data_IF_358765019494
#
_entry.id   IF_358765019494
#
_cell.length_a   1.000
_cell.length_b   1.000
_cell.length_c   1.000
_cell.angle_alpha   90.00
_cell.angle_beta   90.00
_cell.angle_gamma   90.00
#
_symmetry.space_group_name_H-M   'P 1'
#
loop_
_entity.id
_entity.type
_entity.pdbx_description
1 polymer ?
#
# COMPACT_ATOMS: atom_id res chain seq x y z
N UNK A 1 36.31 30.75 -31.01
CA UNK A 1 37.61 29.85 -30.96
C UNK A 1 37.90 28.97 -30.14
N UNK A 2 37.93 28.03 -30.37
CA UNK A 2 38.94 26.90 -29.70
C UNK A 2 38.88 27.20 -28.05
N UNK A 3 38.07 25.62 -27.71
CA UNK A 3 38.06 24.31 -27.99
C UNK A 3 38.87 23.75 -26.42
N UNK A 4 38.52 22.83 -25.45
CA UNK A 4 39.29 22.09 -24.34
C UNK A 4 38.78 20.82 -24.66
N UNK A 5 38.96 19.70 -25.57
CA UNK A 5 39.29 18.22 -25.62
C UNK A 5 40.02 17.86 -24.41
N UNK A 6 39.69 16.87 -23.72
CA UNK A 6 40.13 16.04 -23.17
C UNK A 6 40.26 14.51 -24.00
N UNK A 7 41.72 14.55 -23.36
CA UNK A 7 42.98 13.51 -24.10
C UNK A 7 42.34 12.17 -24.20
N UNK A 8 43.06 11.34 -25.49
CA UNK A 8 42.62 10.19 -25.45
C UNK A 8 44.02 9.39 -24.86
N UNK A 9 43.66 8.38 -23.88
CA UNK A 9 44.82 7.36 -23.96
C UNK A 9 44.97 6.27 -24.71
N UNK A 10 46.25 5.91 -25.07
CA UNK A 10 46.75 4.78 -26.30
C UNK A 10 46.29 3.76 -25.68
N UNK A 11 45.46 2.33 -26.54
CA UNK A 11 45.58 1.03 -26.26
C UNK A 11 47.18 0.48 -26.91
N UNK A 12 47.89 0.25 -26.04
CA UNK A 12 48.65 -0.83 -26.34
C UNK A 12 48.63 -2.34 -26.32
N UNK A 13 49.00 -2.85 -27.87
CA UNK A 13 49.06 -3.67 -28.06
C UNK A 13 50.13 -5.06 -27.37
N UNK A 14 49.97 -5.96 -27.07
CA UNK A 14 50.82 -6.98 -26.52
C UNK A 14 50.93 -8.04 -27.32
N UNK A 15 52.10 -7.98 -28.19
CA UNK A 15 52.22 -9.32 -29.27
C UNK A 15 52.53 -10.62 -28.26
N UNK A 16 51.89 -11.53 -28.77
CA UNK A 16 52.12 -13.00 -28.25
C UNK A 16 53.45 -13.43 -28.41
N UNK A 17 53.89 -14.67 -27.16
CA UNK A 17 55.38 -15.23 -27.58
C UNK A 17 55.24 -15.97 -26.32
N UNK A 18 54.92 -17.66 -26.51
CA UNK A 18 54.97 -19.14 -26.23
C UNK A 18 55.23 -19.50 -24.47
N UNK A 19 54.27 -19.92 -24.29
CA UNK A 19 54.11 -21.42 -23.13
C UNK A 19 55.20 -21.75 -23.73
N UNK A 20 55.86 -22.77 -22.41
CA UNK A 20 56.68 -23.90 -22.34
C UNK A 20 56.46 -24.76 -21.14
N UNK A 21 56.00 -25.57 -20.32
CA UNK A 21 56.34 -26.76 -20.10
C UNK A 21 56.70 -26.76 -18.69
N UNK A 22 56.53 -25.79 -17.57
CA UNK A 22 56.50 -25.97 -16.06
C UNK A 22 55.16 -25.40 -15.12
N UNK A 23 54.18 -25.08 -15.74
CA UNK A 23 52.75 -24.74 -14.41
C UNK A 23 52.07 -25.99 -15.02
N UNK A 24 52.30 -27.18 -15.71
CA UNK A 24 50.89 -28.44 -15.82
C UNK A 24 50.91 -29.17 -14.44
N UNK A 25 52.34 -29.14 -13.49
CA UNK A 25 52.41 -30.11 -12.50
C UNK A 25 52.25 -29.80 -11.56
N UNK A 26 51.45 -28.46 -10.87
CA UNK A 26 50.83 -27.96 -9.65
C UNK A 26 49.28 -27.40 -9.91
N UNK A 27 48.92 -28.13 -11.46
CA UNK A 27 47.17 -27.89 -11.86
C UNK A 27 46.37 -29.41 -11.31
N UNK A 28 47.50 -30.58 -10.74
CA UNK A 28 46.72 -31.73 -10.44
C UNK A 28 46.58 -32.27 -9.26
N UNK A 29 46.92 -31.26 -8.14
CA UNK A 29 47.00 -31.75 -6.60
C UNK A 29 46.16 -30.20 -5.72
N UNK A 30 44.92 -29.80 -6.46
CA UNK A 30 44.55 -28.93 -5.56
C UNK A 30 42.91 -30.39 -5.27
N UNK A 31 42.85 -31.08 -4.47
CA UNK A 31 41.41 -31.87 -4.54
C UNK A 31 40.53 -31.05 -3.82
N UNK A 32 39.45 -31.78 -4.24
CA UNK A 32 38.13 -30.87 -4.71
C UNK A 32 37.72 -30.81 -3.05
N UNK A 33 38.08 -29.76 -2.21
CA UNK A 33 37.50 -29.11 -1.50
C UNK A 33 35.91 -28.59 -1.92
N UNK A 34 35.10 -29.74 -2.19
CA UNK A 34 33.77 -29.10 -2.27
C UNK A 34 33.74 -27.93 -0.88
N UNK A 35 33.79 -26.94 -0.92
CA UNK A 35 33.59 -25.96 0.32
C UNK A 35 32.04 -26.32 0.57
N UNK A 36 31.59 -27.06 1.49
CA UNK A 36 29.97 -26.49 1.96
C UNK A 36 29.80 -24.97 1.82
N UNK A 37 29.73 -24.54 1.19
CA UNK A 37 29.54 -22.73 1.42
C UNK A 37 27.65 -22.65 1.83
N UNK A 38 27.42 -21.66 2.29
CA UNK A 38 26.18 -21.03 2.10
C UNK A 38 25.10 -21.01 0.86
N UNK A 39 26.15 -20.74 -0.50
CA UNK A 39 25.73 -21.08 -2.00
C UNK A 39 25.49 -22.47 -2.79
N UNK A 40 25.73 -23.59 -1.60
CA UNK A 40 25.79 -24.66 -1.99
C UNK A 40 24.38 -25.49 -1.46
N UNK A 41 23.83 -25.09 -0.56
CA UNK A 41 22.63 -25.31 0.62
C UNK A 41 21.44 -25.34 -0.52
N UNK A 42 20.60 -26.58 -0.21
CA UNK A 42 18.92 -26.81 -0.87
C UNK A 42 18.34 -25.29 -0.48
N UNK A 43 17.59 -24.81 -1.43
CA UNK A 43 16.72 -23.76 -1.11
C UNK A 43 15.89 -23.69 0.09
N UNK A 44 15.40 -25.05 0.47
CA UNK A 44 14.67 -25.08 1.54
C UNK A 44 15.22 -25.13 2.88
N UNK A 45 16.02 -25.77 2.76
CA UNK A 45 17.15 -25.67 3.86
C UNK A 45 17.59 -23.99 4.33
N UNK A 46 18.20 -23.51 3.03
CA UNK A 46 18.24 -22.47 3.14
C UNK A 46 17.56 -21.09 3.34
N UNK A 47 16.37 -21.37 2.97
CA UNK A 47 14.83 -21.19 3.42
C UNK A 47 14.98 -20.94 5.25
N UNK A 48 14.93 -22.31 5.65
CA UNK A 48 14.66 -22.95 7.22
C UNK A 48 15.53 -21.61 7.71
N UNK A 49 17.21 -21.52 7.53
CA UNK A 49 17.91 -21.11 8.11
C UNK A 49 17.68 -19.76 8.11
N UNK A 50 16.90 -18.70 6.77
CA UNK A 50 17.26 -17.61 6.71
C UNK A 50 15.68 -16.99 7.41
N UNK A 51 14.86 -17.92 7.92
CA UNK A 51 13.45 -17.67 8.84
C UNK A 51 13.94 -17.21 10.30
N UNK A 52 15.00 -17.81 10.72
CA UNK A 52 16.16 -17.72 11.69
C UNK A 52 16.78 -16.38 11.96
N UNK A 53 16.90 -15.94 11.38
CA UNK A 53 17.59 -14.36 11.12
C UNK A 53 16.43 -13.35 11.03
N UNK A 54 16.66 -12.01 11.60
CA UNK A 54 16.28 -10.98 11.76
C UNK A 54 15.96 -10.63 10.19
N UNK A 55 14.89 -10.11 9.54
CA UNK A 55 14.63 -9.84 8.62
C UNK A 55 15.36 -8.59 7.61
N UNK A 56 15.67 -7.81 8.84
CA UNK A 56 16.48 -6.68 8.61
C UNK A 56 17.85 -7.56 7.83
N UNK A 57 18.49 -8.31 8.33
CA UNK A 57 19.86 -8.92 8.00
C UNK A 57 19.47 -9.56 6.88
N UNK A 58 18.46 -10.39 6.93
CA UNK A 58 18.23 -11.30 5.87
C UNK A 58 18.33 -9.97 4.21
N UNK A 59 17.80 -9.00 4.65
CA UNK A 59 17.36 -8.19 3.34
C UNK A 59 18.71 -7.09 3.14
N UNK A 60 19.54 -6.94 3.89
CA UNK A 60 20.18 -5.94 3.73
C UNK A 60 21.90 -6.81 3.86
N UNK A 61 21.90 -7.85 4.23
CA UNK A 61 23.43 -8.60 4.32
C UNK A 61 23.66 -9.68 3.08
N UNK A 62 22.24 -10.92 3.77
CA UNK A 62 22.43 -12.06 3.14
C UNK A 62 21.98 -11.95 1.66
N UNK A 63 20.78 -11.43 0.92
CA UNK A 63 20.45 -11.26 -0.10
C UNK A 63 21.75 -10.60 -1.27
N UNK A 64 22.47 -10.07 -1.04
CA UNK A 64 23.49 -9.54 -1.46
C UNK A 64 24.87 -10.30 -0.80
N UNK A 65 24.69 -11.61 -0.81
CA UNK A 65 25.77 -12.15 -0.81
C UNK A 65 25.97 -12.96 -1.92
N UNK A 66 24.93 -13.37 -2.94
CA UNK A 66 25.10 -14.22 -3.81
C UNK A 66 23.31 -13.97 -4.87
N UNK A 67 23.91 -14.89 -6.13
CA UNK A 67 22.22 -14.77 -6.48
C UNK A 67 21.45 -16.21 -5.67
N UNK A 68 21.93 -17.10 -5.59
CA UNK A 68 21.24 -18.05 -4.55
C UNK A 68 20.86 -17.59 -3.71
N UNK A 69 21.58 -17.05 -2.66
CA UNK A 69 21.07 -16.09 -1.49
C UNK A 69 19.98 -15.38 -1.33
N UNK A 70 20.32 -14.17 -2.92
CA UNK A 70 19.45 -13.38 -3.33
C UNK A 70 17.70 -13.27 -3.56
N UNK A 71 17.70 -15.09 -4.34
CA UNK A 71 16.25 -15.70 -5.20
C UNK A 71 15.74 -16.13 -3.41
N UNK A 72 16.90 -16.88 -2.52
CA UNK A 72 15.81 -17.26 -1.31
C UNK A 72 15.67 -15.99 -0.32
N UNK A 73 16.29 -15.36 -0.27
CA UNK A 73 15.86 -14.42 1.06
C UNK A 73 14.52 -13.34 0.11
N UNK A 74 14.68 -13.34 -1.34
CA UNK A 74 13.17 -12.42 -1.69
C UNK A 74 12.33 -13.24 -1.70
N UNK A 75 11.99 -14.88 -1.60
CA UNK A 75 11.69 -16.08 -0.81
C UNK A 75 10.68 -15.53 0.36
N UNK A 76 11.96 -15.73 1.25
CA UNK A 76 11.39 -15.38 2.65
C UNK A 76 10.69 -14.01 3.55
N UNK A 77 11.17 -13.14 2.44
CA UNK A 77 10.58 -11.57 2.63
C UNK A 77 9.74 -11.64 2.05
N UNK A 78 9.68 -11.56 0.70
CA UNK A 78 8.34 -11.29 0.14
C UNK A 78 7.00 -12.43 0.89
N UNK A 79 7.21 -13.91 0.99
CA UNK A 79 6.58 -14.65 2.10
C UNK A 79 6.24 -13.79 3.43
N UNK A 80 7.20 -13.46 4.39
CA UNK A 80 6.66 -13.03 5.45
C UNK A 80 5.57 -11.87 4.95
N UNK A 81 6.16 -10.80 4.36
CA UNK A 81 5.53 -9.56 4.32
C UNK A 81 3.79 -10.13 3.48
N UNK A 82 3.31 -11.11 3.02
CA UNK A 82 2.53 -11.25 2.51
C UNK A 82 1.65 -12.08 3.60
N UNK A 83 1.95 -12.68 4.66
CA UNK A 83 1.69 -13.41 5.65
C UNK A 83 1.50 -12.44 6.61
N UNK A 84 2.12 -11.53 6.92
CA UNK A 84 1.93 -10.53 8.20
C UNK A 84 0.36 -10.30 8.36
N UNK A 85 -0.31 -10.24 7.37
CA UNK A 85 -1.53 -9.36 7.33
C UNK A 85 -2.37 -10.32 8.48
N UNK A 86 -2.77 -11.88 7.86
CA UNK A 86 -3.11 -12.78 8.36
C UNK A 86 -2.77 -13.03 9.79
N UNK A 87 -1.29 -12.96 10.64
CA UNK A 87 -1.26 -12.14 11.79
C UNK A 87 -1.52 -11.96 12.90
N UNK A 88 -1.31 -10.52 11.90
CA UNK A 88 -2.39 -9.48 12.99
C UNK A 88 -4.26 -9.53 12.98
N UNK A 89 -4.96 -10.60 11.54
CA UNK A 89 -6.47 -10.97 11.75
C UNK A 89 -6.05 -11.86 12.73
N UNK A 90 -5.51 -12.90 12.88
CA UNK A 90 -5.25 -13.69 13.93
C UNK A 90 -5.12 -13.10 15.33
N UNK A 91 -4.50 -12.36 15.72
CA UNK A 91 -4.47 -11.55 17.01
C UNK A 91 -5.88 -10.57 17.48
N UNK A 92 -6.12 -10.51 16.74
CA UNK A 92 -7.69 -9.29 16.64
C UNK A 92 -8.29 -9.87 17.14
N UNK A 93 -8.70 -11.37 16.39
CA UNK A 93 -9.98 -12.25 16.58
C UNK A 93 -9.52 -12.71 18.39
N UNK A 94 -8.41 -13.55 18.35
CA UNK A 94 -7.98 -13.86 19.67
C UNK A 94 -7.92 -12.95 21.04
N UNK A 95 -7.80 -11.82 20.56
CA UNK A 95 -8.15 -10.63 21.79
C UNK A 95 -9.96 -10.46 21.80
N UNK A 96 -10.65 -10.37 20.41
CA UNK A 96 -11.54 -10.45 20.69
C UNK A 96 -12.50 -11.37 21.47
N UNK A 97 -11.90 -12.43 21.75
CA UNK A 97 -12.36 -13.76 22.45
C UNK A 97 -11.82 -13.34 23.50
N UNK A 98 -10.12 -13.08 24.00
CA UNK A 98 -10.05 -12.70 25.57
C UNK A 98 -11.21 -11.42 26.40
N UNK A 99 -11.59 -10.69 25.29
CA UNK A 99 -12.29 -9.58 25.73
C UNK A 99 -13.58 -10.13 26.15
N UNK A 100 -14.40 -11.17 25.34
CA UNK A 100 -15.85 -11.67 25.86
C UNK A 100 -15.26 -12.33 27.46
N UNK A 101 -14.16 -12.98 27.67
CA UNK A 101 -13.98 -13.49 29.03
C UNK A 101 -13.50 -12.89 29.93
N UNK A 102 -13.36 -11.45 29.89
CA UNK A 102 -12.89 -11.06 30.72
C UNK A 102 -13.15 -11.08 32.04
N UNK A 103 -12.81 -11.15 33.09
CA UNK A 103 -13.15 -11.27 35.17
C UNK A 103 -13.16 -10.02 35.01
N UNK A 104 -12.64 -9.08 34.86
CA UNK A 104 -12.33 -7.54 35.58
C UNK A 104 -12.37 -6.24 34.43
N UNK A 105 -12.56 -5.59 35.16
CA UNK A 105 -12.74 -4.67 34.06
C UNK A 105 -11.36 -3.64 33.42
N UNK A 106 -10.54 -3.87 34.20
CA UNK A 106 -9.12 -3.55 33.67
C UNK A 106 -8.16 -4.51 33.20
N UNK A 107 -8.84 -5.79 32.95
CA UNK A 107 -8.41 -6.95 32.15
C UNK A 107 -8.88 -6.57 30.88
N UNK A 108 -10.51 -6.00 30.74
CA UNK A 108 -11.19 -5.23 29.27
C UNK A 108 -10.80 -4.45 29.09
N UNK A 109 -10.17 -3.17 29.93
CA UNK A 109 -9.52 -2.13 29.30
C UNK A 109 -8.43 -2.45 28.49
N UNK A 110 -7.73 -3.30 29.08
CA UNK A 110 -6.46 -3.85 28.71
C UNK A 110 -6.61 -4.10 27.18
N UNK A 111 -7.19 -5.14 27.36
CA UNK A 111 -7.70 -5.73 25.79
C UNK A 111 -8.24 -5.28 24.51
N UNK A 112 -9.11 -3.97 25.17
CA UNK A 112 -9.86 -3.08 24.32
C UNK A 112 -8.87 -2.51 23.77
N UNK A 113 -7.72 -1.67 24.52
CA UNK A 113 -6.51 -1.18 24.13
C UNK A 113 -5.95 -1.52 23.40
N UNK A 114 -5.57 -2.63 23.45
CA UNK A 114 -4.67 -3.73 22.26
C UNK A 114 -5.56 -4.08 20.77
N UNK A 115 -6.55 -4.14 20.65
CA UNK A 115 -7.49 -4.40 19.64
C UNK A 115 -7.53 -2.45 18.69
N UNK A 116 -7.59 -1.51 19.48
CA UNK A 116 -7.24 -0.34 19.32
C UNK A 116 -6.24 0.08 18.42
N UNK A 117 -4.99 -0.73 19.08
CA UNK A 117 -3.65 -0.80 18.41
C UNK A 117 -3.59 -1.62 17.19
N UNK A 118 -3.90 -2.90 17.42
CA UNK A 118 -4.21 -3.95 16.20
C UNK A 118 -5.16 -3.27 14.90
N UNK A 119 -5.80 -2.82 15.08
CA UNK A 119 -6.78 -2.27 14.27
C UNK A 119 -5.99 -1.17 13.36
N UNK A 120 -5.22 -0.46 14.12
CA UNK A 120 -4.19 1.12 13.29
C UNK A 120 -3.36 0.05 12.80
N UNK A 121 -2.37 -0.80 13.29
CA UNK A 121 -1.75 -1.86 12.66
C UNK A 121 -2.07 -2.11 11.66
N UNK A 122 -3.07 -2.81 11.59
CA UNK A 122 -3.67 -3.55 10.20
C UNK A 122 -3.70 -2.66 9.49
N UNK A 123 -4.74 -1.27 9.63
CA UNK A 123 -5.11 -0.90 8.79
C UNK A 123 -3.78 0.07 7.97
N UNK A 124 -2.74 0.44 8.70
CA UNK A 124 -1.46 0.78 8.06
C UNK A 124 -0.98 -0.25 7.30
N UNK A 125 -0.95 -1.46 7.57
CA UNK A 125 -0.53 -2.52 7.35
C UNK A 125 -1.06 -2.95 5.65
N UNK A 126 -2.38 -2.94 5.87
CA UNK A 126 -3.29 -3.01 4.23
C UNK A 126 -3.01 -1.95 3.65
N UNK A 127 -2.10 -0.57 3.78
CA UNK A 127 -2.48 0.50 2.91
C UNK A 127 -0.90 0.33 2.64
N UNK A 128 0.20 -0.14 3.48
CA UNK A 128 1.93 -0.71 3.24
C UNK A 128 1.44 -2.13 1.75
N UNK A 129 0.58 -2.98 1.94
CA UNK A 129 0.55 -3.56 1.39
C UNK A 129 -0.17 -3.60 -0.07
N UNK A 130 -1.33 -2.71 -0.14
CA UNK A 130 -1.78 -1.80 -1.59
C UNK A 130 -0.81 -1.57 -1.94
N UNK A 131 0.12 -0.87 -1.47
CA UNK A 131 0.97 0.03 -2.36
C UNK A 131 2.05 -0.89 -2.93
N UNK A 132 2.79 -2.10 -2.17
CA UNK A 132 3.89 -3.16 -2.75
C UNK A 132 3.62 -4.28 -3.35
N UNK A 133 2.77 -5.00 -2.91
CA UNK A 133 2.51 -6.31 -3.54
C UNK A 133 2.13 -6.55 -4.76
N UNK A 134 2.02 -5.52 -5.79
CA UNK A 134 1.92 -5.94 -7.21
C UNK A 134 3.59 -6.29 -7.77
N UNK A 135 4.26 -5.38 -6.56
CA UNK A 135 5.81 -5.71 -7.46
C UNK A 135 6.50 -6.65 -6.59
N UNK A 136 6.59 -6.95 -5.09
CA UNK A 136 6.63 -8.21 -4.67
C UNK A 136 6.04 -9.46 -4.86
N UNK A 137 5.08 -9.43 -5.84
CA UNK A 137 4.31 -10.49 -6.02
C UNK A 137 3.51 -9.85 -7.33
N UNK A 138 4.62 -9.88 -8.76
CA UNK A 138 4.31 -9.88 -10.01
C UNK A 138 3.38 -10.90 -10.44
N UNK A 139 2.56 -10.71 -11.23
CA UNK A 139 2.10 -11.85 -11.86
C UNK A 139 2.48 -13.20 -12.66
N UNK A 140 2.76 -14.17 -12.48
CA UNK A 140 3.59 -15.36 -12.66
C UNK A 140 3.61 -15.66 -13.77
N UNK A 141 2.75 -15.52 -14.73
CA UNK A 141 3.44 -15.86 -16.17
C UNK A 141 4.20 -15.07 -16.71
N UNK A 142 5.14 -13.97 -16.62
CA UNK A 142 5.61 -13.36 -17.68
C UNK A 142 6.95 -12.73 -17.01
N UNK A 143 8.00 -13.51 -17.97
CA UNK A 143 9.70 -12.61 -17.41
C UNK A 143 9.83 -11.25 -18.00
N UNK A 144 9.22 -10.76 -18.20
CA UNK A 144 9.10 -8.85 -18.28
C UNK A 144 8.93 -8.14 -16.75
N UNK A 145 8.47 -9.11 -15.86
CA UNK A 145 8.32 -8.28 -14.68
C UNK A 145 9.40 -8.99 -13.70
N UNK A 146 10.61 -8.49 -13.52
CA UNK A 146 11.43 -9.05 -12.28
C UNK A 146 10.41 -8.60 -11.29
N UNK A 147 10.46 -9.96 -10.18
CA UNK A 147 10.07 -9.89 -9.22
C UNK A 147 10.82 -9.07 -7.81
N UNK A 148 9.99 -7.91 -7.39
CA UNK A 148 11.22 -7.44 -6.41
C UNK A 148 10.79 -8.07 -4.89
N UNK A 149 11.83 -8.17 -4.21
CA UNK A 149 12.29 -8.34 -2.83
C UNK A 149 11.42 -7.11 -2.42
N UNK A 150 10.42 -7.52 -1.50
CA UNK A 150 10.65 -6.39 -0.24
C UNK A 150 11.79 -6.22 0.95
N UNK A 151 12.20 -5.19 0.31
CA UNK A 151 13.47 -4.79 1.00
C UNK A 151 13.93 -3.98 2.54
N UNK A 152 12.63 -3.85 3.17
CA UNK A 152 12.44 -3.12 4.51
C UNK A 152 12.22 -4.30 5.26
N UNK A 153 13.29 -5.03 5.49
CA UNK A 153 13.66 -6.40 6.34
C UNK A 153 13.07 -5.61 7.89
N UNK A 154 13.61 -4.32 8.32
CA UNK A 154 13.54 -4.50 9.67
C UNK A 154 12.23 -3.50 10.08
N UNK A 155 11.13 -3.33 8.65
CA UNK A 155 9.94 -2.83 9.45
C UNK A 155 8.71 -4.28 9.38
N UNK A 156 9.44 -5.32 8.89
CA UNK A 156 8.66 -6.23 9.12
C UNK A 156 9.29 -7.23 10.62
N UNK A 157 10.17 -6.93 11.04
CA UNK A 157 11.12 -7.00 12.21
C UNK A 157 10.33 -6.26 13.48
N UNK A 158 9.90 -5.04 13.30
CA UNK A 158 9.54 -3.81 14.12
C UNK A 158 8.25 -4.30 14.14
N UNK A 159 7.05 -5.07 13.04
CA UNK A 159 6.24 -5.56 13.21
C UNK A 159 5.56 -6.41 14.37
N UNK A 160 7.30 -7.82 13.59
CA UNK A 160 7.02 -8.70 14.47
C UNK A 160 7.13 -8.65 16.13
N UNK A 161 7.80 -7.61 16.73
CA UNK A 161 8.33 -7.34 17.85
C UNK A 161 6.95 -6.76 18.31
N UNK A 162 6.29 -5.56 17.89
CA UNK A 162 4.70 -4.94 18.31
C UNK A 162 3.84 -5.92 18.24
N UNK A 163 3.80 -6.74 17.38
CA UNK A 163 3.12 -8.62 17.53
C UNK A 163 3.13 -9.54 18.95
N UNK A 164 4.13 -9.21 19.24
CA UNK A 164 4.51 -10.33 20.28
C UNK A 164 4.50 -9.61 21.53
N UNK A 165 4.67 -8.48 21.79
CA UNK A 165 4.18 -7.47 22.61
C UNK A 165 2.78 -7.22 23.19
N UNK A 166 2.21 -7.09 22.23
CA UNK A 166 0.30 -7.36 22.19
C UNK A 166 0.01 -8.24 22.87
N UNK A 167 0.66 -9.67 22.09
CA UNK A 167 0.37 -10.75 22.69
C UNK A 167 0.64 -11.33 23.77
N UNK A 168 2.07 -10.91 24.47
CA UNK A 168 2.35 -11.58 25.84
C UNK A 168 2.17 -10.03 26.66
N UNK A 169 2.11 -9.21 26.76
CA UNK A 169 2.08 -8.12 27.63
C UNK A 169 1.18 -7.48 27.26
N UNK A 170 -0.20 -7.59 27.36
CA UNK A 170 -1.52 -6.60 27.46
C UNK A 170 -1.70 -5.78 28.89
N UNK A 171 -1.28 -5.97 30.09
CA UNK A 171 -0.89 -4.82 30.89
C UNK A 171 0.37 -3.47 30.74
N UNK A 172 1.36 -4.14 30.38
CA UNK A 172 2.19 -2.74 29.37
C UNK A 172 1.69 -2.17 28.26
N UNK A 173 0.62 -1.95 27.63
CA UNK A 173 -0.03 -1.75 26.92
C UNK A 173 -0.76 -0.04 27.46
N UNK A 174 -0.73 -0.36 28.60
CA UNK A 174 -2.01 0.49 29.47
C UNK A 174 -0.94 1.79 29.92
N UNK A 175 0.39 1.61 29.67
CA UNK A 175 1.15 2.73 30.06
C UNK A 175 0.88 4.05 29.16
N UNK A 176 0.24 5.47 29.75
CA UNK A 176 -0.08 6.12 28.72
C UNK A 176 0.51 7.09 27.90
N UNK A 177 2.32 6.37 28.08
CA UNK A 177 3.24 7.05 26.66
C UNK A 177 3.98 6.27 25.92
N UNK A 178 3.62 5.11 26.39
CA UNK A 178 4.30 3.78 25.41
C UNK A 178 4.18 2.94 24.52
N UNK A 179 2.89 2.56 24.47
CA UNK A 179 2.36 1.63 23.11
C UNK A 179 1.88 2.36 22.58
N UNK A 180 1.31 4.00 22.44
CA UNK A 180 0.84 4.88 21.15
C UNK A 180 2.06 5.42 20.72
N UNK A 181 3.23 5.44 21.28
CA UNK A 181 4.64 5.95 20.85
C UNK A 181 5.25 4.90 19.54
N UNK A 182 5.12 3.70 19.82
CA UNK A 182 5.52 2.63 19.17
C UNK A 182 4.60 2.28 18.05
N UNK A 183 3.18 2.45 18.22
CA UNK A 183 2.60 1.98 17.16
C UNK A 183 2.64 3.13 16.38
N UNK A 184 2.66 4.27 16.85
CA UNK A 184 2.77 5.95 16.10
C UNK A 184 4.10 5.75 15.25
N UNK A 185 4.99 5.27 15.81
CA UNK A 185 6.18 5.19 15.32
C UNK A 185 6.31 4.13 14.68
N UNK A 186 5.81 3.37 14.12
CA UNK A 186 5.52 2.25 13.02
C UNK A 186 4.81 2.45 11.98
N UNK A 187 3.80 3.32 12.26
CA UNK A 187 2.89 3.65 11.51
C UNK A 187 3.94 5.10 10.08
N UNK A 188 4.96 5.58 11.51
CA UNK A 188 5.64 6.64 10.19
C UNK A 188 7.18 6.19 9.34
N UNK A 189 7.34 4.83 10.27
CA UNK A 189 7.94 3.95 9.30
C UNK A 189 7.48 3.35 8.30
N UNK A 190 6.01 2.69 8.36
CA UNK A 190 5.58 2.33 7.18
C UNK A 190 5.24 3.79 5.66
N UNK A 191 4.88 5.37 6.24
CA UNK A 191 4.93 6.53 5.56
C UNK A 191 5.79 6.97 5.16
N UNK A 192 7.35 6.23 5.32
CA UNK A 192 8.09 7.00 5.11
C UNK A 192 8.71 5.67 4.11
N UNK A 193 8.80 4.77 3.93
CA UNK A 193 8.89 3.63 3.19
C UNK A 193 8.07 3.48 2.13
N UNK A 194 6.15 3.91 1.97
CA UNK A 194 5.80 4.14 0.81
C UNK A 194 6.58 5.16 -0.04
N UNK A 195 6.08 6.36 0.53
CA UNK A 195 7.08 7.56 -0.11
C UNK A 195 8.05 7.41 -0.88
N UNK A 196 9.34 6.74 -0.19
CA UNK A 196 10.46 6.28 -1.15
C UNK A 196 10.25 5.34 -2.32
N UNK A 197 9.26 4.13 -1.58
CA UNK A 197 8.80 3.27 -2.49
C UNK A 197 8.56 4.12 -3.99
N UNK A 198 7.54 4.40 -3.99
CA UNK A 198 6.44 5.01 -4.62
C UNK A 198 7.62 6.28 -5.52
N UNK A 199 8.33 6.85 -4.87
CA UNK A 199 8.91 7.78 -5.52
C UNK A 199 10.27 7.19 -6.43
N UNK A 200 11.14 6.20 -5.99
CA UNK A 200 12.78 5.95 -6.25
C UNK A 200 12.29 4.05 -6.78
N UNK A 201 11.70 2.90 -6.02
CA UNK A 201 11.51 2.13 -6.40
C UNK A 201 10.63 1.55 -7.76
N UNK A 202 9.43 2.07 -7.54
CA UNK A 202 8.28 2.07 -8.27
C UNK A 202 8.78 2.87 -9.80
N UNK A 203 8.78 3.58 -9.45
CA UNK A 203 9.21 4.93 -10.45
C UNK A 203 10.11 4.02 -11.96
N UNK A 204 11.52 3.34 -11.24
CA UNK A 204 12.08 2.36 -11.99
C UNK A 204 11.05 1.58 -12.65
N UNK A 205 10.76 0.48 -11.73
CA UNK A 205 9.41 -0.52 -12.03
C UNK A 205 9.27 -0.25 -13.90
N UNK A 206 8.35 0.96 -13.16
CA UNK A 206 6.62 1.07 -14.35
C UNK A 206 7.34 2.07 -15.64
N UNK A 207 8.94 1.90 -15.56
CA UNK A 207 9.32 2.86 -16.76
C UNK A 207 9.09 2.36 -17.90
N UNK A 208 7.89 1.34 -18.80
CA UNK A 208 7.91 0.88 -20.11
C UNK A 208 6.04 0.50 -20.28
N UNK A 209 5.57 0.63 -19.04
CA UNK A 209 4.57 0.10 -18.68
C UNK A 209 3.54 0.62 -17.46
N UNK A 210 2.27 1.24 -17.52
CA UNK A 210 1.51 1.08 -16.49
C UNK A 210 0.39 0.22 -15.78
N UNK A 211 0.87 -1.40 -16.14
CA UNK A 211 -0.01 -2.50 -15.75
C UNK A 211 0.58 -2.87 -14.44
N UNK A 212 1.62 -2.85 -14.22
CA UNK A 212 2.11 -3.30 -12.83
C UNK A 212 1.80 -2.55 -11.77
N UNK A 213 1.29 -1.38 -11.96
CA UNK A 213 0.87 0.10 -10.96
C UNK A 213 -1.13 0.08 -11.50
N UNK A 214 -1.47 -0.99 -12.11
CA UNK A 214 -2.45 -0.42 -13.36
C UNK A 214 -3.79 -0.23 -11.89
N UNK A 215 -4.46 -1.36 -11.28
CA UNK A 215 -5.30 -1.58 -10.51
C UNK A 215 -4.69 -1.04 -9.16
N UNK A 216 -3.87 -0.61 -8.83
CA UNK A 216 -3.43 0.06 -7.46
C UNK A 216 -4.52 0.45 -6.93
N UNK A 217 -4.95 1.83 -7.60
CA UNK A 217 -6.55 2.84 -7.26
C UNK A 217 -7.57 2.23 -6.43
N UNK A 218 -7.74 0.74 -7.25
CA UNK A 218 -8.82 -0.10 -6.26
C UNK A 218 -7.93 -0.83 -5.01
N UNK A 219 -6.76 -1.15 -5.25
CA UNK A 219 -6.06 -1.63 -3.55
C UNK A 219 -5.72 -0.48 -3.01
N UNK A 220 -5.97 0.49 -2.83
CA UNK A 220 -5.64 1.85 -2.23
C UNK A 220 -7.14 2.14 -1.62
N UNK A 221 -8.24 2.30 -2.46
CA UNK A 221 -9.56 2.40 -1.91
C UNK A 221 -10.10 0.73 -1.38
N UNK A 222 -9.96 -0.15 -1.75
CA UNK A 222 -10.38 -1.25 -0.78
C UNK A 222 -9.23 -1.29 0.86
N UNK A 223 -8.29 -0.06 1.00
CA UNK A 223 -8.26 0.12 2.33
C UNK A 223 -8.72 1.06 3.11
N UNK A 224 -10.04 1.65 2.72
CA UNK A 224 -11.23 2.19 3.53
C UNK A 224 -11.72 1.41 4.38
N UNK A 225 -11.85 1.47 5.54
CA UNK A 225 -12.53 1.27 6.58
C UNK A 225 -14.00 0.50 6.21
N UNK A 226 -14.52 1.80 6.04
CA UNK A 226 -16.07 1.81 6.08
C UNK A 226 -16.49 2.33 4.46
N UNK A 227 -17.77 2.41 3.96
CA UNK A 227 -18.24 2.58 2.64
C UNK A 227 -17.87 2.59 1.43
N UNK A 228 -16.98 1.29 1.33
CA UNK A 228 -16.98 0.47 0.04
C UNK A 228 -18.26 -0.35 -0.19
N UNK A 229 -18.65 -0.49 -1.62
CA UNK A 229 -19.71 -1.40 -2.16
C UNK A 229 -19.04 -1.76 -3.44
N UNK A 230 -19.61 -3.03 -3.89
CA UNK A 230 -19.54 -4.05 -4.77
C UNK A 230 -20.38 -3.67 -5.95
N UNK A 231 -20.82 -3.08 -6.58
CA UNK A 231 -22.16 -2.49 -7.28
C UNK A 231 -22.27 -3.91 -8.69
N UNK A 232 -21.08 -4.19 -9.13
CA UNK A 232 -21.25 -5.12 -9.96
C UNK A 232 -19.90 -6.36 -10.16
N UNK A 233 -19.95 -7.45 -10.14
CA UNK A 233 -18.86 -7.78 -10.26
C UNK A 233 -18.93 -9.25 -11.17
N UNK A 234 -17.85 -9.80 -12.32
CA UNK A 234 -18.01 -10.39 -13.24
C UNK A 234 -16.76 -10.87 -13.23
N UNK A 235 -16.48 -11.91 -13.61
CA UNK A 235 -15.22 -13.33 -14.40
C UNK A 235 -15.76 -13.85 -15.58
N UNK A 236 -15.31 -13.35 -16.84
CA UNK A 236 -15.59 -14.18 -17.35
C UNK A 236 -14.23 -15.09 -18.40
N UNK A 237 -14.79 -16.23 -18.69
CA UNK A 237 -13.58 -17.36 -18.82
C UNK A 237 -14.18 -17.57 -20.46
N UNK A 238 -13.06 -17.41 -21.12
CA UNK A 238 -13.23 -17.62 -22.76
C UNK A 238 -12.52 -19.45 -22.86
N UNK A 239 -13.85 -19.72 -23.83
CA UNK A 239 -14.05 -21.53 -24.44
C UNK A 239 -12.71 -21.32 -24.99
N UNK A 240 -12.12 -20.88 -25.13
CA UNK A 240 -10.90 -21.05 -26.45
C UNK A 240 -9.45 -20.94 -25.59
N UNK A 241 -9.48 -20.74 -24.21
CA UNK A 241 -7.51 -20.27 -23.28
C UNK A 241 -6.83 -19.56 -23.69
N UNK A 242 -7.69 -18.50 -24.63
CA UNK A 242 -7.22 -17.08 -24.33
C UNK A 242 -7.93 -16.25 -23.44
N UNK A 243 -7.16 -16.41 -22.29
CA UNK A 243 -7.43 -14.67 -21.20
C UNK A 243 -8.50 -14.57 -21.30
N UNK A 244 -8.75 -14.70 -19.52
CA UNK A 244 -10.26 -15.06 -18.80
C UNK A 244 -10.15 -12.78 -19.02
N UNK A 245 -11.09 -12.43 -18.70
CA UNK A 245 -11.63 -10.85 -18.17
C UNK A 245 -12.27 -10.63 -16.94
N UNK A 246 -11.95 -9.94 -15.93
CA UNK A 246 -11.96 -9.44 -14.62
C UNK A 246 -12.66 -7.95 -15.06
N UNK A 247 -14.27 -7.57 -14.68
CA UNK A 247 -15.28 -6.70 -14.50
C UNK A 247 -15.76 -6.15 -13.09
N UNK A 248 -15.51 -5.28 -12.69
CA UNK A 248 -16.05 -4.57 -11.22
C UNK A 248 -16.74 -3.46 -11.62
N UNK A 249 -17.75 -3.00 -10.91
CA UNK A 249 -17.91 -2.04 -10.59
C UNK A 249 -18.16 -1.36 -9.15
N UNK A 250 -17.67 -0.23 -8.39
CA UNK A 250 -16.99 -0.26 -7.25
C UNK A 250 -17.46 1.10 -6.68
N UNK A 251 -18.14 1.54 -5.86
CA UNK A 251 -18.25 2.68 -5.41
C UNK A 251 -17.53 2.53 -3.66
N UNK A 252 -17.07 4.07 -3.27
CA UNK A 252 -16.37 4.08 -2.31
C UNK A 252 -17.07 5.57 -1.78
N UNK A 253 -17.64 5.31 0.02
CA UNK A 253 -18.01 6.79 -0.03
C UNK A 253 -17.16 7.62 1.44
N UNK A 254 -16.53 8.57 1.58
CA UNK A 254 -15.88 9.04 2.40
C UNK A 254 -16.86 10.17 3.66
N UNK A 255 -17.14 9.54 4.42
CA UNK A 255 -17.56 10.74 5.38
C UNK A 255 -16.81 12.42 5.52
N UNK A 256 -17.36 13.27 5.29
CA UNK A 256 -16.86 14.50 5.65
C UNK A 256 -15.64 14.75 4.47
N UNK A 257 -15.48 14.16 3.39
CA UNK A 257 -14.11 14.69 2.16
C UNK A 257 -14.71 15.12 1.87
N UNK A 258 -13.32 15.81 1.34
CA UNK A 258 -13.62 16.64 -0.07
C UNK A 258 -12.46 16.05 -1.51
N UNK A 259 -12.44 15.71 -2.77
CA UNK A 259 -11.76 16.04 -3.55
C UNK A 259 -12.10 16.65 -4.83
N UNK A 260 -10.87 17.80 -4.99
CA UNK A 260 -11.67 18.98 -6.29
C UNK A 260 -10.20 18.65 -6.88
N UNK A 261 -10.45 18.79 -8.42
CA UNK A 261 -9.61 19.20 -9.41
C UNK A 261 -10.24 20.37 -10.01
N UNK A 262 -8.89 21.20 -9.93
CA UNK A 262 -8.86 22.77 -11.09
C UNK A 262 -8.03 22.71 -12.51
N UNK A 263 -8.33 23.11 -13.35
CA UNK A 263 -7.81 23.28 -14.40
C UNK A 263 -6.79 24.33 -14.10
N UNK A 264 -5.59 24.21 -14.54
CA UNK A 264 -4.45 25.48 -14.41
C UNK A 264 -3.50 25.18 -15.70
N UNK A 265 -2.72 26.55 -15.99
CA UNK A 265 -1.75 26.34 -16.90
C UNK A 265 -0.53 25.37 -16.74
N UNK A 266 -0.69 24.38 -17.95
CA UNK A 266 0.21 23.36 -18.02
C UNK A 266 1.53 23.68 -18.34
N UNK A 267 2.43 23.09 -17.15
CA UNK A 267 4.00 23.44 -17.77
C UNK A 267 4.46 22.31 -18.83
N UNK A 268 4.97 23.08 -19.70
CA UNK A 268 5.49 22.57 -20.67
C UNK A 268 6.36 21.14 -20.37
N UNK A 269 6.65 21.18 -19.15
CA UNK A 269 7.90 19.83 -18.75
C UNK A 269 6.87 18.60 -18.55
N UNK A 270 5.88 19.27 -17.81
CA UNK A 270 5.01 18.14 -17.13
C UNK A 270 4.12 16.77 -18.01
N UNK A 271 4.66 15.99 -18.69
CA UNK A 271 3.97 15.18 -19.80
C UNK A 271 4.51 13.63 -19.66
N UNK A 272 4.77 13.35 -17.84
CA UNK A 272 5.12 11.27 -17.54
C UNK A 272 3.80 11.64 -17.25
N UNK A 273 3.08 10.50 -18.06
CA UNK A 273 2.16 9.70 -17.39
C UNK A 273 2.37 9.34 -16.07
N UNK A 274 3.34 8.51 -16.16
CA UNK A 274 4.04 7.78 -14.62
C UNK A 274 4.06 8.74 -14.01
N UNK A 275 4.60 9.70 -13.61
CA UNK A 275 4.04 10.91 -13.04
C UNK A 275 2.87 11.59 -12.04
N UNK A 276 2.11 11.60 -13.73
CA UNK A 276 0.81 11.74 -13.27
C UNK A 276 -0.12 10.14 -12.21
N UNK A 277 -0.05 9.14 -13.30
CA UNK A 277 -0.49 7.68 -12.16
C UNK A 277 0.28 8.16 -10.78
N UNK A 278 1.51 7.99 -10.70
CA UNK A 278 2.17 7.87 -9.37
C UNK A 278 1.34 9.04 -7.69
N UNK A 279 1.18 10.18 -8.51
CA UNK A 279 0.86 11.51 -7.72
C UNK A 279 -0.80 10.93 -7.70
N UNK A 280 -1.47 10.92 -8.42
CA UNK A 280 -3.26 10.34 -8.22
C UNK A 280 -3.01 9.09 -6.89
N UNK A 281 -2.23 8.15 -7.10
CA UNK A 281 -2.03 7.23 -5.92
C UNK A 281 -1.43 7.70 -4.57
N UNK A 282 -0.68 8.85 -4.69
CA UNK A 282 -0.14 9.38 -3.63
C UNK A 282 -0.98 10.24 -3.28
N UNK A 283 -2.11 11.04 -3.95
CA UNK A 283 -3.28 11.63 -3.40
C UNK A 283 -4.49 10.84 -2.54
N UNK A 284 -4.81 10.28 -3.49
CA UNK A 284 -5.87 9.07 -2.71
C UNK A 284 -5.27 8.19 -1.63
N UNK A 285 -3.93 7.73 -1.60
CA UNK A 285 -3.39 7.08 -0.63
C UNK A 285 -3.94 8.10 0.73
N UNK A 286 -3.25 9.18 1.00
CA UNK A 286 -3.21 10.35 1.95
C UNK A 286 -4.50 10.42 2.22
N UNK A 287 -5.48 10.56 0.79
CA UNK A 287 -6.86 10.89 1.63
C UNK A 287 -7.13 9.57 2.33
N UNK A 288 -7.49 8.72 2.07
CA UNK A 288 -7.63 7.04 2.69
C UNK A 288 -7.04 6.86 3.87
N UNK A 289 -5.72 7.33 4.10
CA UNK A 289 -5.37 7.20 5.53
C UNK A 289 -5.62 7.95 6.35
N UNK A 290 -6.16 9.46 5.92
CA UNK A 290 -6.34 10.51 7.10
C UNK A 290 -7.75 9.70 7.18
N UNK A 291 -8.51 9.62 6.54
CA UNK A 291 -10.00 9.39 6.35
C UNK A 291 -10.03 8.09 7.68
N UNK A 292 -9.39 7.24 7.65
CA UNK A 292 -9.28 6.28 8.56
C UNK A 292 -8.31 6.34 10.10
N UNK A 293 -7.90 7.65 9.78
CA UNK A 293 -7.27 8.36 10.94
C UNK A 293 -7.97 8.69 11.72
N UNK A 294 -9.60 9.39 11.10
CA UNK A 294 -10.43 10.05 12.11
C UNK A 294 -11.36 9.69 12.19
N UNK A 295 -11.29 8.60 11.60
CA UNK A 295 -11.99 7.36 11.81
C UNK A 295 -12.16 6.42 13.04
N UNK A 296 -11.01 5.87 13.07
CA UNK A 296 -10.58 5.53 14.41
C UNK A 296 -9.99 6.51 15.74
N UNK A 297 -10.00 7.44 15.67
CA UNK A 297 -9.79 8.05 16.47
C UNK A 297 -11.07 8.55 17.23
N UNK A 298 -12.13 8.46 16.22
CA UNK A 298 -13.76 8.27 16.87
C UNK A 298 -13.91 7.54 17.46
N UNK A 299 -14.02 6.11 16.76
CA UNK A 299 -13.94 4.91 17.07
C UNK A 299 -13.37 4.65 18.69
N UNK A 300 -12.25 4.82 18.67
CA UNK A 300 -11.27 4.29 19.87
C UNK A 300 -11.68 5.05 21.36
N UNK A 301 -12.07 6.55 20.87
CA UNK A 301 -12.76 7.23 21.98
C UNK A 301 -13.88 6.65 22.55
N UNK A 302 -15.14 6.80 21.89
CA UNK A 302 -16.23 6.47 21.55
C UNK A 302 -16.67 4.76 22.67
N UNK A 303 -15.43 4.00 21.88
CA UNK A 303 -15.10 2.87 22.83
C UNK A 303 -14.50 3.14 24.19
N UNK A 304 -13.76 3.70 24.40
CA UNK A 304 -12.81 3.98 26.10
C UNK A 304 -13.57 4.06 26.92
N UNK A 305 -14.77 5.27 26.30
CA UNK A 305 -15.60 6.38 26.62
C UNK A 305 -16.64 5.07 27.51
N UNK A 306 -17.23 4.17 26.70
CA UNK A 306 -18.47 3.16 27.03
C UNK A 306 -17.43 2.51 28.28
N UNK A 307 -16.21 1.90 28.58
CA UNK A 307 -15.47 1.14 29.17
C UNK A 307 -15.16 1.38 31.04
N UNK A 308 -15.40 3.18 30.43
CA UNK A 308 -14.53 3.36 31.91
C UNK A 308 -15.99 4.26 32.70
N UNK A 309 -17.22 3.57 32.24
CA UNK A 309 -18.31 4.35 32.87
C UNK A 309 -18.30 3.69 34.63
N UNK A 310 -18.28 4.35 35.69
CA UNK A 310 -18.29 5.65 36.22
C UNK A 310 -16.60 5.67 35.63
N UNK A 311 -16.73 7.16 35.40
CA UNK A 311 -15.08 8.11 34.46
C UNK A 311 -14.72 8.12 35.78
N UNK A 312 -13.33 7.39 35.77
CA UNK A 312 -12.29 8.03 37.22
C UNK A 312 -11.53 9.01 36.93
N UNK A 313 -11.37 9.17 35.73
CA UNK A 313 -11.05 10.92 34.95
C UNK A 313 -11.85 11.07 34.04
N UNK A 314 -11.95 12.69 33.67
CA UNK A 314 -12.43 12.97 32.16
C UNK A 314 -11.62 12.66 31.46
N UNK A 315 -12.25 11.57 30.36
CA UNK A 315 -11.83 11.67 28.96
C UNK A 315 -12.42 13.47 27.98
N UNK A 316 -11.06 13.02 27.49
CA UNK A 316 -10.97 14.39 26.77
C UNK A 316 -11.50 14.11 25.62
N UNK A 317 -12.58 14.59 24.56
CA UNK A 317 -13.31 13.75 22.89
C UNK A 317 -11.86 14.54 22.87
N UNK A 318 -12.01 14.11 21.38
CA UNK A 318 -10.72 14.42 20.02
C UNK A 318 -11.44 15.77 19.64
N UNK A 319 -9.78 16.39 19.65
CA UNK A 319 -10.29 17.71 18.86
C UNK A 319 -11.14 18.27 17.86
N UNK A 320 -11.36 19.19 17.41
CA UNK A 320 -11.96 19.44 15.83
C UNK A 320 -10.41 19.29 14.92
N UNK A 321 -10.69 18.46 13.81
CA UNK A 321 -9.44 17.92 13.31
C UNK A 321 -9.70 18.33 11.68
N UNK A 322 -8.94 18.93 10.98
CA UNK A 322 -9.39 19.06 9.55
C UNK A 322 -7.90 18.22 8.86
N UNK A 323 -7.62 17.57 7.62
CA UNK A 323 -6.81 17.28 7.19
C UNK A 323 -7.02 17.66 5.69
N UNK A 324 -6.05 18.77 5.28
CA UNK A 324 -6.03 19.40 3.96
C UNK A 324 -4.68 19.33 3.12
N UNK A 325 -4.67 18.38 2.04
CA UNK A 325 -3.37 17.96 1.47
C UNK A 325 -4.13 18.86 -0.69
N UNK A 326 -2.82 18.87 -1.11
CA UNK A 326 -2.96 20.33 -2.22
C UNK A 326 -1.99 19.85 -3.00
N UNK A 327 -1.75 19.88 -4.24
CA UNK A 327 -0.75 19.63 -5.37
C UNK A 327 -1.25 19.83 -6.84
N UNK A 328 -0.08 20.00 -7.67
CA UNK A 328 -0.06 20.71 -9.21
C UNK A 328 0.01 19.45 -9.47
N UNK A 329 -0.24 19.26 -10.90
CA UNK A 329 0.15 18.27 -11.66
C UNK A 329 -0.31 17.70 -13.12
N UNK A 330 0.50 18.47 -14.25
CA UNK A 330 -0.32 17.81 -15.55
C UNK A 330 -1.35 19.07 -15.95
N UNK A 331 -1.10 20.29 -15.65
CA UNK A 331 -2.05 21.14 -15.84
C UNK A 331 -3.20 21.09 -14.94
N UNK A 332 -3.12 20.51 -13.54
CA UNK A 332 -4.44 20.25 -12.74
C UNK A 332 -4.27 20.76 -11.35
N UNK A 333 -4.56 21.18 -10.39
CA UNK A 333 -4.26 21.21 -9.28
C UNK A 333 -5.45 20.39 -8.43
N UNK A 334 -5.22 19.75 -7.58
CA UNK A 334 -5.75 19.24 -7.00
C UNK A 334 -5.84 19.32 -5.49
N UNK A 335 -6.79 19.43 -4.50
CA UNK A 335 -7.05 19.96 -3.65
C UNK A 335 -7.91 19.00 -2.66
N UNK A 336 -7.46 18.48 -1.81
CA UNK A 336 -8.20 17.20 -1.47
C UNK A 336 -8.45 17.39 0.45
N UNK A 337 -9.23 16.41 1.09
CA UNK A 337 -9.24 16.54 2.74
C UNK A 337 -10.28 15.91 3.13
N UNK A 338 -10.64 15.86 4.49
CA UNK A 338 -11.45 15.19 4.95
C UNK A 338 -11.34 15.88 6.51
N UNK A 339 -12.59 15.79 7.27
CA UNK A 339 -12.46 16.17 8.70
C UNK A 339 -13.50 15.34 9.85
N UNK A 340 -13.28 15.50 11.07
CA UNK A 340 -13.73 14.50 11.61
C UNK A 340 -15.10 15.21 12.03
N UNK A 341 -15.67 14.04 13.03
CA UNK A 341 -17.14 14.46 13.20
C UNK A 341 -17.02 15.46 14.25
N UNK A 342 -16.57 15.82 14.91
CA UNK A 342 -16.14 17.32 15.55
C UNK A 342 -16.12 18.38 14.95
N UNK A 343 -15.24 18.45 13.99
CA UNK A 343 -14.45 19.50 13.15
C UNK A 343 -15.72 19.68 12.49
N UNK A 344 -16.90 19.21 11.48
CA UNK A 344 -18.06 19.31 11.11
C UNK A 344 -18.76 19.55 12.11
N UNK A 345 -19.21 19.20 13.37
CA UNK A 345 -20.35 19.82 14.08
C UNK A 345 -19.97 21.21 14.47
N UNK A 346 -18.86 21.55 15.05
CA UNK A 346 -18.05 22.36 15.20
C UNK A 346 -18.34 23.64 13.73
N UNK A 347 -18.78 23.32 12.65
CA UNK A 347 -18.25 24.14 11.60
C UNK A 347 -19.62 24.59 10.88
N UNK A 348 -20.99 23.11 10.94
CA UNK A 348 -21.99 23.11 10.28
C UNK A 348 -23.37 23.30 10.97
N UNK A 349 -23.03 22.29 12.09
CA UNK A 349 -24.13 21.90 13.12
C UNK A 349 -24.22 23.04 14.37
N UNK A 350 -23.79 23.28 15.26
CA UNK A 350 -23.85 24.73 15.42
C UNK A 350 -24.42 25.65 15.37
N UNK A 351 -23.59 26.05 13.70
CA UNK A 351 -24.45 27.10 13.03
C UNK A 351 -25.41 27.41 12.58
N UNK A 352 -26.13 25.98 12.50
CA UNK A 352 -27.42 25.55 12.09
C UNK A 352 -28.89 25.89 13.54
N UNK A 353 -28.18 25.57 14.38
CA UNK A 353 -28.97 25.57 15.66
C UNK A 353 -28.86 26.58 16.31
N UNK A 354 -28.06 28.13 16.05
CA UNK A 354 -28.39 29.37 16.79
C UNK A 354 -28.91 30.68 15.41
N UNK A 355 -29.51 30.25 14.09
CA UNK A 355 -30.00 30.13 13.11
C UNK A 355 -31.26 30.24 13.06
N UNK A 356 -31.25 28.79 13.61
CA UNK A 356 -32.91 28.59 13.71
C UNK A 356 -34.05 29.45 14.65
N UNK A 357 -33.25 30.16 15.76
CA UNK A 357 -33.61 31.13 16.95
C UNK A 357 -34.38 32.84 16.32
N UNK A 358 -34.40 32.54 15.45
CA UNK A 358 -34.46 34.40 14.82
C UNK A 358 -35.45 34.57 13.64
N UNK A 359 -36.24 33.50 12.69
CA UNK A 359 -36.82 33.47 11.62
C UNK A 359 -38.07 32.31 11.84
N UNK A 360 -39.52 32.44 12.23
CA UNK A 360 -40.28 31.96 12.12
C UNK A 360 -40.72 32.07 10.27
N UNK A 361 -40.16 31.43 9.63
CA UNK A 361 -40.96 31.27 8.33
C UNK A 361 -40.64 29.70 7.89
N UNK A 362 -41.82 29.20 6.90
CA UNK A 362 -41.44 28.12 6.59
C UNK A 362 -40.57 27.82 5.64
N UNK A 363 -39.60 26.60 5.94
CA UNK A 363 -38.48 26.81 4.65
C UNK A 363 -38.35 25.18 5.36
N UNK A 364 -38.30 24.36 4.44
CA UNK A 364 -37.75 23.00 3.91
C UNK A 364 -36.70 22.66 5.61
N UNK A 365 -36.76 21.65 6.72
CA UNK A 365 -36.00 21.10 6.92
C UNK A 365 -34.70 20.68 6.42
N UNK A 366 -33.55 21.90 6.69
CA UNK A 366 -32.41 21.79 5.94
C UNK A 366 -32.08 20.30 6.58
N UNK A 367 -32.04 19.09 5.66
CA UNK A 367 -31.31 18.28 6.34
C UNK A 367 -29.95 18.70 6.46
N UNK A 368 -28.65 18.67 7.09
CA UNK A 368 -27.30 19.09 6.98
C UNK A 368 -26.69 18.89 6.17
N UNK A 369 -25.95 19.51 4.98
CA UNK A 369 -25.46 19.11 3.98
C UNK A 369 -24.05 17.50 3.93
N UNK A 370 -24.67 16.95 3.50
CA UNK A 370 -24.06 15.64 3.35
C UNK A 370 -22.68 15.87 2.65
N UNK A 371 -21.55 15.89 3.37
CA UNK A 371 -20.06 16.46 2.56
C UNK A 371 -19.23 14.70 2.06
N UNK A 372 -20.52 14.35 1.84
CA UNK A 372 -19.85 12.68 1.38
C UNK A 372 -19.03 12.96 0.41
N UNK A 373 -18.01 12.34 0.05
CA UNK A 373 -17.04 11.95 -1.42
C UNK A 373 -17.38 10.71 -1.63
N UNK A 374 -17.53 10.75 -2.92
CA UNK A 374 -18.17 9.34 -3.51
C UNK A 374 -17.01 9.13 -5.23
N UNK A 375 -16.61 8.21 -4.51
CA UNK A 375 -15.73 7.42 -5.54
C UNK A 375 -15.97 6.03 -6.39
N UNK A 376 -16.38 6.76 -7.71
CA UNK A 376 -16.92 5.51 -8.40
C UNK A 376 -15.98 4.44 -9.43
N UNK A 377 -15.70 3.43 -9.19
CA UNK A 377 -14.53 2.70 -10.93
C UNK A 377 -15.13 1.73 -11.23
N UNK A 378 -15.26 2.15 -12.54
CA UNK A 378 -15.32 1.06 -13.17
C UNK A 378 -14.08 0.56 -13.59
N UNK A 379 -14.20 -0.82 -13.29
CA UNK A 379 -12.33 -1.44 -13.64
C UNK A 379 -13.10 -2.76 -15.11
N UNK A 380 -12.49 -2.76 -15.89
CA UNK A 380 -12.06 -4.15 -16.52
C UNK A 380 -10.39 -4.55 -16.89
N UNK A 381 -9.89 -5.65 -16.40
CA UNK A 381 -8.86 -6.12 -16.32
C UNK A 381 -8.56 -7.50 -16.93
N UNK A 382 -7.30 -7.70 -17.22
CA UNK A 382 -6.87 -8.98 -17.22
C UNK A 382 -7.03 -9.96 -15.82
N UNK A 383 -7.04 -11.49 -15.25
CA UNK A 383 -6.89 -11.46 -14.39
C UNK A 383 -5.71 -11.48 -13.32
N UNK A 384 -4.78 -11.45 -14.15
CA UNK A 384 -3.12 -10.76 -13.60
C UNK A 384 -2.80 -9.82 -13.02
N UNK A 385 -3.86 -8.85 -13.56
CA UNK A 385 -3.90 -7.44 -13.39
C UNK A 385 -5.08 -7.29 -12.11
N UNK A 386 -6.22 -8.45 -11.80
CA UNK A 386 -7.24 -7.81 -11.22
C UNK A 386 -6.37 -7.10 -9.34
N UNK A 387 -7.35 -6.57 -9.12
CA UNK A 387 -7.04 -6.09 -7.41
C UNK A 387 -7.19 -7.04 -6.27
N UNK A 388 -6.13 -7.03 -5.38
CA UNK A 388 -5.56 -8.05 -4.61
C UNK A 388 -6.60 -9.11 -4.26
N UNK A 389 -8.36 -8.17 -4.13
CA UNK A 389 -8.95 -8.37 -2.87
C UNK A 389 -9.82 -9.77 -3.72
N UNK A 390 -9.42 -10.28 -5.46
CA UNK A 390 -10.64 -10.81 -6.14
C UNK A 390 -9.51 -12.09 -6.71
N UNK A 391 -7.90 -11.96 -5.74
CA UNK A 391 -7.04 -12.80 -6.32
C UNK A 391 -7.54 -14.72 -5.81
N UNK A 392 -8.14 -14.95 -4.66
CA UNK A 392 -8.28 -15.65 -4.01
C UNK A 392 -9.74 -16.60 -4.60
N UNK A 393 -10.30 -15.93 -5.37
CA UNK A 393 -11.95 -15.58 -6.20
C UNK A 393 -11.43 -16.52 -7.50
N UNK A 394 -10.02 -15.82 -8.08
CA UNK A 394 -9.34 -16.72 -9.69
C UNK A 394 -8.52 -17.42 -9.41
N UNK A 395 -9.02 -18.42 -8.04
CA UNK A 395 -8.13 -20.02 -7.49
C UNK A 395 -6.29 -19.20 -8.64
N UNK A 396 -6.02 -18.15 -8.60
CA UNK A 396 -4.07 -17.87 -8.60
C UNK A 396 -3.57 -17.28 -7.42
N UNK A 397 -4.07 -18.75 -6.70
CA UNK A 397 -3.01 -18.54 -5.33
C UNK A 397 -2.50 -19.61 -5.44
N UNK A 398 -1.61 -20.33 -6.69
CA UNK A 398 -0.27 -20.95 -6.70
C UNK A 398 0.56 -20.30 -7.25
N UNK A 399 1.19 -20.06 -6.17
CA UNK A 399 2.43 -19.23 -5.94
C UNK A 399 3.46 -20.17 -6.75
N UNK A 400 2.94 -21.60 -6.93
CA UNK A 400 3.68 -22.34 -7.45
C UNK A 400 4.25 -22.17 -8.60
N UNK A 401 5.84 -22.74 -8.52
CA UNK A 401 6.56 -22.59 -10.18
C UNK A 401 6.05 -23.54 -11.44
N UNK A 402 6.17 -23.20 -12.54
CA UNK A 402 5.75 -23.06 -13.57
C UNK A 402 5.09 -23.31 -13.94
N UNK A 403 4.36 -22.87 -15.38
CA UNK A 403 4.57 -23.39 -16.63
C UNK A 403 4.29 -21.95 -17.69
N UNK A 404 4.90 -22.22 -18.58
CA UNK A 404 5.12 -21.16 -19.94
C UNK A 404 3.73 -21.62 -20.99
N UNK A 405 3.27 -20.36 -20.62
CA UNK A 405 2.23 -19.72 -21.66
C UNK A 405 2.69 -18.32 -21.26
N UNK A 406 3.08 -17.79 -22.85
CA UNK A 406 2.89 -16.21 -23.10
C UNK A 406 1.94 -15.41 -23.90
N UNK A 407 1.21 -14.90 -22.14
CA UNK A 407 -0.23 -14.00 -22.44
C UNK A 407 0.35 -12.80 -22.82
N UNK A 408 0.71 -12.72 -24.31
CA UNK A 408 1.22 -11.32 -24.89
C UNK A 408 -0.19 -10.37 -24.82
N UNK A 409 -1.44 -10.63 -24.11
CA UNK A 409 -2.27 -9.67 -24.29
C UNK A 409 -2.87 -8.78 -22.92
N UNK A 410 -2.32 -8.34 -22.15
CA UNK A 410 -2.54 -7.88 -21.10
C UNK A 410 -3.43 -6.66 -21.67
N UNK A 411 -4.91 -6.45 -20.54
CA UNK A 411 -5.50 -5.33 -20.70
C UNK A 411 -6.30 -4.65 -19.77
N UNK A 412 -6.06 -3.61 -19.63
CA UNK A 412 -6.41 -2.69 -18.75
C UNK A 412 -7.00 -1.67 -19.08
N UNK A 413 -8.58 -1.01 -17.92
CA UNK A 413 -9.09 -0.14 -18.18
C UNK A 413 -9.72 0.22 -17.08
N UNK A 414 -9.40 1.34 -16.41
CA UNK A 414 -9.63 1.92 -15.32
C UNK A 414 -10.42 3.13 -15.51
N UNK A 415 -11.62 3.38 -14.90
CA UNK A 415 -12.31 4.79 -14.99
C UNK A 415 -12.33 4.83 -13.46
N UNK A 416 -12.08 6.11 -13.07
CA UNK A 416 -12.64 6.87 -11.76
C UNK A 416 -13.11 7.74 -11.84
N UNK A 417 -14.93 7.97 -11.16
CA UNK A 417 -15.57 9.12 -11.43
C UNK A 417 -15.33 9.53 -9.62
N UNK A 418 -15.42 10.64 -9.56
CA UNK A 418 -15.35 11.58 -8.32
C UNK A 418 -16.64 12.63 -8.15
N UNK A 419 -16.84 12.39 -7.50
CA UNK A 419 -18.46 13.33 -6.91
C UNK A 419 -18.20 13.66 -5.21
N UNK A 420 -17.65 14.70 -5.61
CA UNK A 420 -17.44 15.81 -4.47
C UNK A 420 -19.02 16.98 -3.73
N UNK A 421 -20.00 16.47 -3.32
CA UNK A 421 -20.52 17.19 -3.00
C UNK A 421 -20.76 18.74 -2.24
N UNK A 422 -19.22 18.60 -1.14
CA UNK A 422 -18.73 19.64 -0.75
C UNK A 422 -17.80 20.41 -1.77
N UNK A 423 -17.76 19.88 -2.49
CA UNK A 423 -16.88 20.94 -3.80
C UNK A 423 -17.98 21.96 -4.31
N UNK A 424 -19.02 21.20 -4.44
CA UNK A 424 -20.43 21.91 -5.16
C UNK A 424 -20.75 23.13 -4.17
N UNK A 425 -20.99 22.57 -2.82
CA UNK A 425 -21.60 23.48 -1.83
C UNK A 425 -20.33 24.85 -1.83
N UNK A 426 -19.29 24.32 -1.98
CA UNK A 426 -18.14 25.85 -1.85
C UNK A 426 -18.16 26.07 -3.52
N UNK A 427 -19.13 26.03 -4.44
CA UNK A 427 -18.64 26.75 -5.51
C UNK A 427 -17.60 26.25 -6.29
N UNK A 428 -17.29 25.00 -5.97
CA UNK A 428 -15.89 24.67 -6.90
C UNK A 428 -16.33 23.44 -7.51
N UNK A 429 -15.36 22.91 -8.61
CA UNK A 429 -15.83 21.41 -9.54
C UNK A 429 -16.48 20.62 -8.85
N UNK A 430 -17.37 19.97 -8.80
CA UNK A 430 -18.20 18.95 -7.97
C UNK A 430 -17.85 17.65 -8.72
N UNK A 431 -17.13 17.43 -10.01
CA UNK A 431 -16.91 16.50 -10.53
C UNK A 431 -15.67 15.56 -11.14
N UNK A 432 -15.19 14.69 -10.60
CA UNK A 432 -13.28 14.95 -11.56
C UNK A 432 -13.39 13.32 -12.09
N UNK A 433 -13.14 13.56 -13.06
CA UNK A 433 -12.98 12.03 -13.82
C UNK A 433 -11.47 11.78 -14.42
N UNK A 434 -11.06 10.49 -13.97
CA UNK A 434 -9.51 10.23 -14.29
C UNK A 434 -9.74 8.62 -14.94
N UNK A 435 -9.09 8.42 -16.04
CA UNK A 435 -9.00 7.44 -16.69
C UNK A 435 -7.62 6.70 -16.82
N UNK A 436 -7.48 5.52 -16.96
CA UNK A 436 -6.33 4.55 -16.83
C UNK A 436 -6.32 3.39 -18.19
N UNK A 437 -5.41 3.68 -19.50
CA UNK A 437 -5.44 2.59 -20.08
C UNK A 437 -4.43 1.69 -20.74
N UNK A 438 -4.52 0.87 -20.63
CA UNK A 438 -2.85 -0.36 -21.50
C UNK A 438 -2.66 0.75 -22.41
N UNK A 439 -1.45 1.14 -22.35
CA UNK A 439 -0.30 1.60 -23.48
C UNK A 439 -1.30 0.16 -25.06
N UNK A 440 -1.65 1.15 -25.62
CA UNK A 440 -2.17 0.13 -27.46
C UNK A 440 -0.45 0.34 -27.85
N UNK A 441 0.09 -0.29 -27.61
CA UNK A 441 1.54 -0.94 -28.89
C UNK A 441 0.73 -0.12 -30.29
N UNK A 442 1.79 1.13 -29.97
CA UNK A 442 1.66 1.85 -31.33
C UNK A 442 2.43 1.11 -32.30
N UNK A 443 1.28 0.25 -33.11
CA UNK A 443 2.03 -0.39 -34.57
C UNK A 443 2.80 0.78 -35.48
N UNK A 444 3.93 1.00 -35.04
CA UNK A 444 4.72 1.49 -35.97
C UNK A 444 4.32 0.75 -37.59
N UNK A 445 3.51 1.02 -37.87
CA UNK A 445 3.57 0.25 -39.43
C UNK A 445 4.24 1.06 -40.22
N UNK A 446 5.08 -0.22 -40.94
CA UNK A 446 6.47 0.33 -41.48
C UNK A 446 6.35 1.07 -42.93
#
# INVERSE_FOLDING_TARGET
MNVNKRAKIPIIKCDQYQESQIDQEKFQKEENYYGYALDTLPPEVLEMILRLLPLHDVATTVRLVSRHCSTVAAAVLNGAFLTACTKVEGLIRRNEELMKNAKTDTELLAYSKALNALELIKAQYKMLRAVTWRYTHPPSKQQKFSRLCFYAGSLLDNLNELLNRIANYHPSIIGPRTSESSVTSFIAVCKRFMNFFEKVSERRVNSRSALISGCKVVDVLDCLVEGRQVLFFKVSSNRRGLGGAVSMKLKYTMKRAWFTCLEVTKNTEENSWRDEQRFMYLRLRRLVGSVNEHLFENLHYEHELLLQIPLTLPLRPPPASTYSGYGEYGGRFFYYGNMNKYAYESKFMHTVSTANLTVETEQQVQRPPSFDLVIEVDLKCTPELAPLAVRSILKSDEFETNESKTHKNQQLYLRMNVICSASIANRLPGNFVWELRSPRHVCQNL
#
